data_IF_326119158588
#
_entry.id   IF_326119158588
#
_cell.length_a   1.000
_cell.length_b   1.000
_cell.length_c   1.000
_cell.angle_alpha   90.00
_cell.angle_beta   90.00
_cell.angle_gamma   90.00
#
_symmetry.space_group_name_H-M   'P 1'
#
loop_
_entity.id
_entity.type
_entity.pdbx_description
1 polymer ?
#
# COMPACT_ATOMS: atom_id res chain seq x y z
N UNK A 1 34.20 -29.68 0.32
CA UNK A 1 35.92 -29.58 -0.42
C UNK A 1 36.50 -28.46 0.48
N UNK A 2 37.40 -29.21 1.50
CA UNK A 2 38.05 -28.32 2.39
C UNK A 2 38.89 -27.50 2.04
N UNK A 3 38.67 -26.06 1.74
CA UNK A 3 40.24 -25.33 1.21
C UNK A 3 40.69 -24.27 2.81
N UNK A 4 42.08 -24.33 2.10
CA UNK A 4 42.58 -23.87 3.47
C UNK A 4 43.26 -22.48 3.26
N UNK A 5 43.18 -21.16 3.74
CA UNK A 5 42.94 -19.77 3.32
C UNK A 5 44.14 -19.57 4.30
N UNK A 6 45.41 -19.05 3.96
CA UNK A 6 45.89 -18.02 5.58
C UNK A 6 45.72 -16.72 4.97
N UNK A 7 45.24 -16.17 6.09
CA UNK A 7 44.86 -14.78 6.00
C UNK A 7 45.33 -14.20 7.42
N UNK A 8 45.75 -12.50 7.04
CA UNK A 8 46.33 -11.80 8.33
C UNK A 8 45.31 -11.15 8.69
N UNK A 9 45.10 -11.07 9.91
CA UNK A 9 44.44 -9.96 11.17
C UNK A 9 44.56 -8.31 10.78
N UNK A 10 43.43 -8.16 10.39
CA UNK A 10 43.76 -6.34 10.18
C UNK A 10 43.82 -5.75 11.53
N UNK A 11 43.80 -6.15 12.76
CA UNK A 11 43.57 -5.38 13.86
C UNK A 11 45.31 -5.95 14.63
N UNK A 12 45.80 -6.79 14.62
CA UNK A 12 46.76 -6.92 15.20
C UNK A 12 47.81 -7.67 14.31
N UNK A 13 47.66 -7.78 13.16
CA UNK A 13 48.80 -8.31 11.67
C UNK A 13 49.30 -9.64 11.83
N UNK A 14 49.00 -10.64 13.18
CA UNK A 14 49.19 -11.71 12.87
C UNK A 14 48.57 -12.73 12.00
N UNK A 15 49.11 -13.27 11.12
CA UNK A 15 48.67 -14.63 10.37
C UNK A 15 48.11 -15.87 11.07
N UNK A 16 46.95 -16.18 10.57
CA UNK A 16 46.24 -17.60 10.85
C UNK A 16 45.47 -18.08 9.37
N UNK A 17 45.83 -19.49 9.66
CA UNK A 17 45.12 -20.13 9.05
C UNK A 17 43.26 -20.54 9.57
N UNK A 18 42.68 -20.37 7.83
CA UNK A 18 41.31 -20.66 7.88
C UNK A 18 40.72 -22.03 7.22
N UNK A 19 40.21 -22.81 7.74
CA UNK A 19 39.96 -24.50 7.19
C UNK A 19 38.13 -23.57 7.04
N UNK A 20 37.65 -24.00 5.74
CA UNK A 20 36.56 -23.33 5.01
C UNK A 20 36.35 -24.84 4.21
N UNK A 21 34.69 -25.03 5.28
CA UNK A 21 33.89 -26.07 4.62
C UNK A 21 32.91 -25.61 3.54
N UNK A 22 33.54 -25.70 2.32
CA UNK A 22 32.49 -25.31 1.23
C UNK A 22 31.64 -26.03 0.82
N UNK A 23 29.87 -26.20 1.87
CA UNK A 23 28.70 -26.64 1.56
C UNK A 23 27.78 -26.26 0.46
N UNK A 24 27.56 -26.70 -0.47
CA UNK A 24 26.42 -26.30 -1.76
C UNK A 24 25.99 -25.14 -1.59
N UNK A 25 26.06 -24.53 -3.23
CA UNK A 25 25.65 -23.37 -3.86
C UNK A 25 24.52 -22.95 -3.10
N UNK A 26 24.58 -21.70 -2.61
CA UNK A 26 23.07 -20.88 -2.35
C UNK A 26 22.63 -19.92 -3.51
N UNK A 27 22.27 -19.97 -4.31
CA UNK A 27 22.10 -19.24 -5.59
C UNK A 27 20.79 -18.19 -4.70
N UNK A 28 21.19 -17.03 -4.19
CA UNK A 28 20.44 -15.87 -3.58
C UNK A 28 20.19 -15.43 -4.64
N UNK A 29 18.78 -15.63 -5.72
CA UNK A 29 18.56 -14.52 -6.40
C UNK A 29 17.96 -12.87 -5.78
N UNK A 30 19.14 -12.33 -5.72
CA UNK A 30 18.63 -10.58 -5.71
C UNK A 30 17.35 -10.23 -6.26
N UNK A 31 16.25 -10.20 -5.44
CA UNK A 31 15.00 -9.54 -6.18
C UNK A 31 15.63 -8.10 -6.15
N UNK A 32 15.25 -7.03 -7.29
CA UNK A 32 15.73 -5.94 -7.38
C UNK A 32 15.25 -5.26 -5.97
N UNK A 33 16.55 -4.35 -5.42
CA UNK A 33 16.17 -3.49 -4.68
C UNK A 33 15.04 -2.72 -5.00
N UNK A 34 13.60 -2.86 -4.57
CA UNK A 34 12.69 -1.84 -4.49
C UNK A 34 13.08 -0.31 -4.71
N UNK A 35 13.11 0.25 -5.48
CA UNK A 35 13.71 1.54 -5.05
C UNK A 35 12.99 2.43 -4.34
N UNK A 36 13.29 3.15 -3.54
CA UNK A 36 13.10 3.63 -2.05
C UNK A 36 12.11 4.27 -2.70
N UNK A 37 10.91 4.68 -3.21
CA UNK A 37 10.16 5.53 -4.11
C UNK A 37 10.10 6.63 -2.76
N UNK A 38 10.57 7.63 -3.11
CA UNK A 38 10.60 9.24 -2.22
C UNK A 38 9.70 9.19 -1.57
N UNK A 39 9.54 9.27 0.04
CA UNK A 39 8.29 9.52 0.30
C UNK A 39 7.25 10.58 -0.14
N UNK A 40 7.69 11.40 -0.40
CA UNK A 40 6.91 12.83 -1.25
C UNK A 40 5.78 11.80 -2.27
N UNK A 41 6.84 11.10 -3.10
CA UNK A 41 5.60 10.66 -4.23
C UNK A 41 4.72 9.57 -3.71
N UNK A 42 4.99 8.79 -2.44
CA UNK A 42 4.29 7.78 -1.95
C UNK A 42 3.12 8.58 -1.21
N UNK A 43 3.02 9.95 -0.66
CA UNK A 43 2.58 10.32 -0.04
C UNK A 43 1.33 10.92 -0.75
N UNK A 44 1.92 11.68 -1.68
CA UNK A 44 1.06 12.02 -3.04
C UNK A 44 0.04 10.74 -3.91
N UNK A 45 0.83 10.33 -4.01
CA UNK A 45 -0.31 8.21 -4.11
C UNK A 45 -1.20 8.37 -3.59
N UNK A 46 -0.70 8.45 -2.50
CA UNK A 46 -1.68 7.95 -1.42
C UNK A 46 -3.02 8.84 -1.37
N UNK A 47 -2.34 10.41 -1.94
CA UNK A 47 -3.48 11.30 -1.30
C UNK A 47 -4.35 11.58 -2.74
N UNK A 48 -3.79 11.03 -3.93
CA UNK A 48 -4.81 10.73 -4.96
C UNK A 48 -5.38 9.96 -5.11
N UNK A 49 -5.06 8.51 -4.14
CA UNK A 49 -5.88 7.71 -4.43
C UNK A 49 -7.20 7.84 -3.30
N UNK A 50 -6.79 8.55 -2.52
CA UNK A 50 -7.61 8.97 -1.37
C UNK A 50 -8.80 9.75 -2.42
N UNK A 51 -8.55 10.64 -2.89
CA UNK A 51 -9.65 11.76 -3.46
C UNK A 51 -9.93 11.38 -4.97
N UNK A 52 -9.33 10.15 -5.62
CA UNK A 52 -10.13 9.83 -6.14
C UNK A 52 -11.56 9.09 -5.75
N UNK A 53 -11.14 8.18 -4.62
CA UNK A 53 -12.13 7.15 -4.33
C UNK A 53 -13.40 8.39 -3.55
N UNK A 54 -13.14 9.17 -2.68
CA UNK A 54 -13.99 9.83 -2.12
C UNK A 54 -14.62 10.95 -3.93
N UNK A 55 -13.88 11.27 -4.32
CA UNK A 55 -14.76 11.98 -6.08
C UNK A 55 -15.43 10.77 -6.64
N UNK A 56 -15.38 9.78 -6.90
CA UNK A 56 -15.95 8.38 -7.59
C UNK A 56 -16.84 8.66 -6.32
N UNK A 57 -17.40 7.78 -4.91
CA UNK A 57 -18.37 8.27 -4.55
C UNK A 57 -19.19 9.38 -4.54
N UNK A 58 -18.33 10.33 -4.26
CA UNK A 58 -19.62 11.51 -4.20
C UNK A 58 -20.65 11.77 -5.83
N UNK A 59 -19.78 11.20 -6.70
CA UNK A 59 -20.24 11.31 -7.91
C UNK A 59 -21.51 10.42 -8.42
N UNK A 60 -21.35 8.86 -7.54
CA UNK A 60 -22.17 7.91 -7.05
C UNK A 60 -23.15 8.62 -6.36
N UNK A 61 -22.91 9.20 -5.32
CA UNK A 61 -24.28 9.24 -4.26
C UNK A 61 -24.83 10.59 -4.56
N UNK A 62 -24.67 11.27 -5.73
CA UNK A 62 -24.90 12.48 -6.15
C UNK A 62 -26.42 12.17 -7.61
N UNK A 63 -26.19 10.67 -7.99
CA UNK A 63 -27.06 9.73 -8.74
C UNK A 63 -28.51 9.36 -7.91
N UNK A 64 -27.85 9.01 -6.68
CA UNK A 64 -29.07 8.51 -5.85
C UNK A 64 -29.81 9.58 -4.80
N UNK A 65 -31.13 9.59 -4.94
CA UNK A 65 -31.44 10.47 -4.05
C UNK A 65 -31.53 9.61 -1.98
N UNK A 66 -30.93 8.74 -2.19
CA UNK A 66 -30.68 8.51 -0.81
C UNK A 66 -29.51 8.58 -0.35
N UNK A 67 -28.34 9.43 -0.91
CA UNK A 67 -26.99 9.64 -0.99
C UNK A 67 -26.24 7.70 -0.68
N UNK A 68 -27.25 6.66 -0.60
CA UNK A 68 -26.49 5.64 -0.56
C UNK A 68 -25.49 4.94 -1.63
N UNK A 69 -24.40 3.97 -1.77
CA UNK A 69 -23.45 4.10 -2.76
C UNK A 69 -22.98 2.71 -2.46
N UNK A 70 -23.36 1.99 -3.53
CA UNK A 70 -22.40 0.33 -3.53
C UNK A 70 -21.03 0.16 -3.45
N UNK A 71 -20.59 -0.72 -2.27
CA UNK A 71 -19.12 -0.59 -2.30
C UNK A 71 -18.41 -1.09 -3.63
N UNK A 72 -18.98 -2.03 -4.57
CA UNK A 72 -18.95 -2.77 -5.73
C UNK A 72 -18.74 -1.55 -6.72
N UNK A 73 -19.36 -0.17 -6.59
CA UNK A 73 -19.75 0.53 -7.68
C UNK A 73 -18.67 1.57 -8.03
N UNK A 74 -18.07 1.69 -6.65
CA UNK A 74 -17.07 2.21 -6.19
C UNK A 74 -15.48 1.40 -6.69
N UNK A 75 -15.34 0.33 -6.20
CA UNK A 75 -14.58 -0.81 -6.99
C UNK A 75 -14.58 -0.99 -8.05
N UNK A 76 -15.58 -0.78 -9.22
CA UNK A 76 -15.71 -0.60 -10.33
C UNK A 76 -15.04 0.58 -10.88
N UNK A 77 -15.20 1.41 -10.66
CA UNK A 77 -15.00 2.88 -10.56
C UNK A 77 -13.31 2.69 -10.83
N UNK A 78 -12.46 2.34 -9.48
CA UNK A 78 -11.32 2.39 -9.11
C UNK A 78 -10.25 1.30 -9.97
N UNK A 79 -11.41 0.33 -10.66
CA UNK A 79 -10.12 -0.44 -11.12
C UNK A 79 -9.79 -0.42 -12.75
N UNK A 80 -10.88 0.47 -13.08
CA UNK A 80 -10.83 1.52 -14.51
C UNK A 80 -9.54 2.28 -14.48
N UNK A 81 -9.58 2.68 -12.92
CA UNK A 81 -7.74 3.60 -13.11
C UNK A 81 -6.22 2.88 -11.92
N UNK A 82 -6.88 1.60 -12.09
CA UNK A 82 -5.78 0.78 -12.23
C UNK A 82 -5.50 0.63 -10.33
N UNK A 83 -6.50 0.84 -9.29
CA UNK A 83 -6.32 0.42 -8.45
C UNK A 83 -7.05 -0.78 -8.09
N UNK A 84 -6.59 -1.25 -6.58
CA UNK A 84 -6.75 -2.76 -6.38
C UNK A 84 -8.24 -2.38 -5.43
N UNK A 85 -8.82 -3.47 -5.62
CA UNK A 85 -10.34 -3.80 -4.14
C UNK A 85 -9.41 -3.70 -2.59
N UNK A 86 -8.68 -4.19 -2.39
CA UNK A 86 -8.19 -3.85 -1.06
C UNK A 86 -7.29 -2.50 -0.66
N UNK A 87 -7.06 -1.95 -1.91
CA UNK A 87 -6.78 -0.07 -1.95
C UNK A 87 -8.32 0.52 -1.48
N UNK A 88 -9.11 0.36 -2.26
CA UNK A 88 -10.37 1.14 -1.99
C UNK A 88 -11.25 0.35 -0.90
N UNK A 89 -11.06 -0.76 0.00
CA UNK A 89 -11.39 -1.16 0.97
C UNK A 89 -10.27 -0.28 1.94
N UNK A 90 -9.23 -0.20 2.59
CA UNK A 90 -8.09 0.44 2.71
C UNK A 90 -8.50 1.84 3.12
N UNK A 91 -8.72 2.69 1.92
CA UNK A 91 -9.88 4.30 1.93
C UNK A 91 -10.72 4.24 2.88
N UNK A 92 -11.83 3.27 2.34
CA UNK A 92 -13.50 3.10 2.83
C UNK A 92 -13.25 2.93 4.55
N UNK A 93 -12.06 2.21 5.14
CA UNK A 93 -12.52 1.80 6.42
C UNK A 93 -11.31 2.60 6.74
N UNK A 94 -10.64 3.59 6.59
CA UNK A 94 -10.09 4.85 6.73
C UNK A 94 -11.02 6.02 7.29
N UNK A 95 -11.88 6.35 6.42
CA UNK A 95 -13.01 7.31 6.47
C UNK A 95 -14.19 6.70 7.32
N UNK A 96 -14.39 5.48 7.37
CA UNK A 96 -15.45 4.63 8.18
C UNK A 96 -15.17 5.64 9.54
N UNK A 97 -13.82 5.34 10.07
CA UNK A 97 -13.13 5.11 11.02
C UNK A 97 -12.89 6.71 11.12
N UNK A 98 -12.55 7.77 10.36
CA UNK A 98 -12.54 9.58 10.43
C UNK A 98 -13.83 9.77 10.97
N UNK A 99 -14.81 8.95 10.39
CA UNK A 99 -16.64 9.24 10.89
C UNK A 99 -17.14 9.82 9.81
N UNK A 100 -16.09 10.31 8.43
CA UNK A 100 -16.70 11.09 7.03
C UNK A 100 -17.80 10.07 6.77
N UNK A 101 -17.72 8.83 7.04
CA UNK A 101 -18.67 7.80 5.73
C UNK A 101 -19.17 6.54 7.13
N UNK A 102 -20.56 6.17 7.11
CA UNK A 102 -20.73 5.28 7.52
C UNK A 102 -21.97 3.81 6.71
N UNK A 103 -21.97 2.73 7.04
CA UNK A 103 -22.44 1.90 6.51
C UNK A 103 -23.45 1.16 7.04
N UNK A 104 -24.30 1.82 6.48
CA UNK A 104 -26.34 1.46 6.68
C UNK A 104 -26.38 -0.09 6.40
N UNK A 105 -25.50 -0.77 5.69
CA UNK A 105 -25.99 -1.67 5.44
C UNK A 105 -24.67 -2.53 5.00
N UNK A 106 -24.04 -4.15 4.75
CA UNK A 106 -23.24 -4.77 4.45
C UNK A 106 -23.09 -4.21 2.83
N UNK A 107 -21.78 -3.16 2.37
CA UNK A 107 -21.64 -3.42 1.00
C UNK A 107 -21.94 -1.85 0.36
N UNK A 108 -22.69 -1.45 1.64
CA UNK A 108 -23.42 -0.23 1.11
C UNK A 108 -22.80 1.19 2.28
N UNK A 109 -22.31 2.59 1.52
CA UNK A 109 -21.66 3.07 2.28
C UNK A 109 -22.34 4.94 2.07
N UNK A 110 -22.31 5.49 2.80
CA UNK A 110 -23.26 6.79 2.61
C UNK A 110 -22.24 7.73 3.24
N UNK A 111 -22.39 9.13 3.26
CA UNK A 111 -21.35 10.29 3.87
C UNK A 111 -22.19 10.51 5.21
N UNK A 112 -21.76 10.55 6.13
CA UNK A 112 -22.39 11.29 7.31
C UNK A 112 -22.47 12.72 7.03
N UNK A 113 -22.35 13.55 6.48
CA UNK A 113 -22.65 14.46 6.41
C UNK A 113 -22.93 14.94 4.76
N UNK A 114 -23.81 15.30 4.25
CA UNK A 114 -24.48 15.42 3.01
C UNK A 114 -23.06 16.26 1.76
N UNK A 115 -22.63 15.78 1.45
CA UNK A 115 -21.52 16.72 0.83
C UNK A 115 -21.73 17.87 0.13
N UNK A 116 -23.13 18.20 0.19
CA UNK A 116 -24.02 19.71 -0.42
C UNK A 116 -23.68 20.82 0.55
N UNK A 117 -23.32 20.29 2.10
CA UNK A 117 -23.18 20.81 3.17
C UNK A 117 -21.54 21.58 3.76
N UNK A 118 -20.58 20.93 3.29
CA UNK A 118 -18.92 21.09 3.90
C UNK A 118 -18.68 22.00 2.42
N UNK A 119 -19.22 23.02 1.90
CA UNK A 119 -18.70 24.78 1.96
C UNK A 119 -19.54 25.10 2.88
N UNK A 120 -18.83 25.51 3.71
CA UNK A 120 -19.22 26.64 4.88
C UNK A 120 -17.74 27.16 5.11
#
# INVERSE_FOLDING_TARGET
MRQRVQVKCPICGKQFDLDLDISTYVTAEAVPAQSRKPISLILRGNEAKVDFVLRAMRALASKEPSGMVEVEEIVDLAEKVGLEREEVDEVLAAEKRAGHIYEPKPGVVCFTIPPERSKG
#
